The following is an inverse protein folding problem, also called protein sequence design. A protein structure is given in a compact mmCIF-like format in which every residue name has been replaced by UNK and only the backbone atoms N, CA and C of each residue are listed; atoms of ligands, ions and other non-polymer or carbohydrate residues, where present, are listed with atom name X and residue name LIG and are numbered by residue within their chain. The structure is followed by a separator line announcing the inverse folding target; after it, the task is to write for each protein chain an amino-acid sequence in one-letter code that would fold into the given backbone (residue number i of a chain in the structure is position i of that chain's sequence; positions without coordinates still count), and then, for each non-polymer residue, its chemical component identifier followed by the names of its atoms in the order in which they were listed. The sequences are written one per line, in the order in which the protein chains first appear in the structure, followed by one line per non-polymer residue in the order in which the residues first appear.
data_IF_540069439046
#
_entry.id   IF_540069439046
#
_cell.length_a   1.000
_cell.length_b   1.000
_cell.length_c   1.000
_cell.angle_alpha   90.00
_cell.angle_beta   90.00
_cell.angle_gamma   90.00
#
_symmetry.space_group_name_H-M   'P 1'
#
loop_
_entity.id
_entity.type
_entity.pdbx_description
1 polymer ?
#
# COMPACT_ATOMS: atom_id res chain seq x y z
N UNK A 1 -26.92 31.10 -10.54
CA UNK A 1 -26.94 29.87 -10.24
C UNK A 1 -27.54 29.00 -11.02
N UNK A 2 -26.29 28.30 -11.50
CA UNK A 2 -26.00 28.08 -13.13
C UNK A 2 -26.62 26.88 -12.96
N UNK A 3 -28.04 27.09 -14.28
CA UNK A 3 -28.38 25.06 -14.60
C UNK A 3 -27.51 24.12 -14.54
N UNK A 4 -26.21 24.58 -14.78
CA UNK A 4 -25.33 23.33 -15.16
C UNK A 4 -25.34 22.72 -13.69
N UNK A 5 -25.35 23.13 -12.46
CA UNK A 5 -25.03 22.49 -11.56
C UNK A 5 -26.07 21.20 -11.05
N UNK A 6 -27.62 21.36 -12.10
CA UNK A 6 -28.43 20.75 -11.41
C UNK A 6 -28.29 19.38 -12.49
N UNK A 7 -27.89 19.40 -13.36
CA UNK A 7 -27.74 18.36 -14.42
C UNK A 7 -26.73 17.47 -13.94
N UNK A 8 -25.77 17.49 -13.23
CA UNK A 8 -25.19 16.50 -12.93
C UNK A 8 -25.23 15.19 -11.69
N UNK A 9 -26.55 16.20 -11.20
CA UNK A 9 -27.42 14.99 -10.37
C UNK A 9 -28.06 13.57 -10.50
N UNK A 10 -28.68 14.26 -11.88
CA UNK A 10 -29.67 13.42 -12.23
C UNK A 10 -28.85 12.16 -12.87
N UNK A 11 -27.59 12.01 -13.23
CA UNK A 11 -26.93 10.71 -13.68
C UNK A 11 -26.29 9.74 -12.27
N UNK A 12 -26.18 9.54 -11.21
CA UNK A 12 -25.79 8.69 -10.61
C UNK A 12 -26.66 7.72 -10.29
N UNK A 13 -26.38 6.62 -11.61
CA UNK A 13 -26.83 5.52 -12.06
C UNK A 13 -26.47 4.12 -10.20
N UNK A 14 -25.82 4.96 -9.80
CA UNK A 14 -25.06 4.48 -8.35
C UNK A 14 -25.66 5.27 -7.32
N UNK A 15 -25.79 4.76 -6.25
CA UNK A 15 -26.37 5.55 -4.70
C UNK A 15 -24.44 5.22 -4.34
N UNK A 16 -23.89 6.25 -3.11
CA UNK A 16 -22.98 5.78 -2.73
C UNK A 16 -22.19 4.82 -2.15
N UNK A 17 -21.45 4.09 -2.94
CA UNK A 17 -20.88 2.56 -3.06
C UNK A 17 -20.34 2.37 -1.76
N UNK A 18 -19.08 3.00 -1.63
CA UNK A 18 -18.26 3.23 -0.21
C UNK A 18 -18.18 4.77 -0.16
N UNK A 19 -18.19 4.61 1.03
CA UNK A 19 -17.34 5.82 1.74
C UNK A 19 -16.10 5.74 2.43
N UNK A 20 -14.97 6.64 2.22
CA UNK A 20 -13.89 6.77 2.09
C UNK A 20 -13.36 7.63 3.67
N UNK A 21 -12.51 7.14 3.96
CA UNK A 21 -11.67 8.21 5.29
C UNK A 21 -11.35 9.50 4.35
N UNK A 22 -11.69 11.24 4.93
CA UNK A 22 -10.74 11.78 4.28
C UNK A 22 -9.28 11.94 4.07
N UNK A 23 -8.43 12.21 2.76
CA UNK A 23 -7.45 11.84 2.80
C UNK A 23 -6.80 13.96 2.99
N UNK A 24 -5.54 13.61 3.98
CA UNK A 24 -5.37 14.76 4.28
C UNK A 24 -6.46 16.19 4.72
N UNK A 25 -7.63 15.96 4.95
CA UNK A 25 -8.57 16.52 5.83
C UNK A 25 -9.75 16.79 4.07
N UNK A 26 -9.48 16.05 3.11
CA UNK A 26 -9.99 16.19 1.79
C UNK A 26 -11.14 15.12 1.52
N UNK A 27 -12.41 15.38 1.32
CA UNK A 27 -13.07 14.02 0.83
C UNK A 27 -12.42 13.55 -0.55
N UNK A 28 -12.95 12.13 -0.59
CA UNK A 28 -12.15 11.40 -1.67
C UNK A 28 -13.77 11.09 -2.24
N UNK A 29 -14.11 11.51 -3.71
CA UNK A 29 -15.12 10.85 -4.29
C UNK A 29 -14.97 10.10 -5.64
N UNK A 30 -15.32 8.90 -6.33
CA UNK A 30 -15.11 8.09 -7.25
C UNK A 30 -16.67 8.36 -8.03
N UNK A 31 -15.61 8.94 -9.35
CA UNK A 31 -15.92 9.64 -10.49
C UNK A 31 -15.25 8.60 -11.71
N UNK A 32 -16.35 8.30 -12.76
CA UNK A 32 -15.66 7.86 -14.22
C UNK A 32 -15.38 8.61 -14.90
N UNK A 33 -15.40 10.04 -14.60
CA UNK A 33 -15.20 10.97 -15.53
C UNK A 33 -14.36 11.90 -15.06
N UNK A 34 -13.35 11.75 -14.25
CA UNK A 34 -12.55 12.47 -13.70
C UNK A 34 -11.11 12.66 -14.58
N UNK A 35 -10.51 13.75 -14.45
CA UNK A 35 -9.53 14.11 -15.75
C UNK A 35 -8.56 12.75 -15.33
N UNK A 36 -7.77 12.35 -13.91
CA UNK A 36 -7.17 11.68 -13.64
C UNK A 36 -7.98 10.35 -13.27
N UNK A 37 -7.17 9.18 -14.09
CA UNK A 37 -7.87 7.67 -13.79
C UNK A 37 -7.29 6.96 -13.24
N UNK A 38 -7.15 6.22 -12.32
CA UNK A 38 -6.67 5.45 -11.68
C UNK A 38 -7.04 3.56 -12.04
N UNK A 39 -6.61 2.84 -12.40
CA UNK A 39 -7.12 1.20 -12.42
C UNK A 39 -6.95 0.47 -10.96
N UNK A 40 -6.65 1.39 -9.98
CA UNK A 40 -5.97 0.45 -8.96
C UNK A 40 -7.33 1.05 -7.37
N UNK A 41 -7.92 1.63 -7.63
CA UNK A 41 -9.37 2.42 -7.10
C UNK A 41 -10.12 1.40 -6.40
N UNK A 42 -9.46 0.23 -5.83
CA UNK A 42 -9.98 -1.08 -5.34
C UNK A 42 -9.15 -1.20 -3.79
N UNK A 43 -7.70 -0.45 -3.98
CA UNK A 43 -6.82 -0.14 -2.81
C UNK A 43 -7.16 0.66 -1.97
N UNK A 44 -8.58 1.91 -2.16
CA UNK A 44 -8.82 2.40 -1.14
C UNK A 44 -9.73 1.54 -0.32
N UNK A 45 -10.44 0.45 -0.88
CA UNK A 45 -10.78 -0.34 0.33
C UNK A 45 -9.86 -0.83 1.04
N UNK A 46 -8.84 -1.50 0.43
CA UNK A 46 -7.81 -1.48 0.92
C UNK A 46 -7.03 -1.06 2.23
N UNK A 47 -6.70 0.43 1.80
CA UNK A 47 -6.49 1.44 3.08
C UNK A 47 -7.32 1.63 3.64
N UNK A 48 -8.68 1.49 3.66
CA UNK A 48 -9.60 1.54 4.47
C UNK A 48 -9.83 0.42 5.47
N UNK A 49 -9.28 -0.42 5.03
CA UNK A 49 -9.10 -1.70 6.01
C UNK A 49 -8.45 -1.88 6.99
N UNK A 50 -6.42 -1.64 6.19
CA UNK A 50 -5.39 -1.00 7.11
C UNK A 50 -5.29 -0.30 8.18
N UNK A 51 -6.01 0.99 7.76
CA UNK A 51 -6.40 2.12 8.98
C UNK A 51 -7.16 1.80 9.82
N UNK A 52 -8.45 0.80 10.07
CA UNK A 52 -9.03 0.05 10.82
C UNK A 52 -8.37 -0.88 11.50
N UNK A 53 -7.52 -1.85 11.38
CA UNK A 53 -6.41 -2.91 11.68
C UNK A 53 -4.82 -2.34 12.24
N UNK A 54 -4.41 -1.49 11.46
CA UNK A 54 -2.98 -0.42 11.94
C UNK A 54 -2.24 -1.83 11.48
N UNK A 55 -2.07 -2.57 10.80
CA UNK A 55 -0.93 -4.10 10.08
C UNK A 55 0.21 -3.12 9.66
N UNK A 56 0.16 -2.07 8.78
CA UNK A 56 1.20 -1.71 7.97
C UNK A 56 1.87 -0.50 9.41
N UNK A 57 1.19 -0.11 10.25
CA UNK A 57 2.05 0.49 10.98
C UNK A 57 2.64 -0.08 12.16
N UNK A 58 2.28 -1.44 12.82
CA UNK A 58 2.61 -2.32 13.25
C UNK A 58 3.72 -3.49 12.79
N UNK A 59 3.61 -3.26 11.53
CA UNK A 59 4.72 -3.97 10.46
C UNK A 59 6.05 -2.74 10.66
N UNK A 60 5.62 -1.32 10.33
CA UNK A 60 6.31 -0.49 10.36
C UNK A 60 7.53 -0.30 11.53
N UNK A 61 6.62 -0.90 12.19
CA UNK A 61 6.97 -0.16 14.07
C UNK A 61 8.32 -1.49 14.20
N UNK A 62 8.47 -2.77 13.48
CA UNK A 62 9.40 -4.09 14.09
C UNK A 62 10.40 -3.30 13.25
N UNK A 63 10.44 -2.08 12.01
CA UNK A 63 12.24 -1.68 11.11
C UNK A 63 12.43 -0.34 12.51
N UNK A 64 14.18 -0.31 12.26
CA UNK A 64 14.75 0.49 12.70
C UNK A 64 15.30 1.21 11.64
N UNK A 65 14.78 2.74 11.72
CA UNK A 65 15.27 3.70 10.47
C UNK A 65 16.42 4.30 11.04
N UNK A 66 17.71 3.53 10.82
CA UNK A 66 18.92 4.04 11.19
C UNK A 66 19.50 5.62 9.85
N UNK A 67 18.39 5.86 9.14
CA UNK A 67 18.39 6.61 8.02
C UNK A 67 18.55 8.46 8.62
N UNK A 68 19.70 9.18 8.34
CA UNK A 68 19.61 10.49 8.27
C UNK A 68 17.91 11.27 8.51
N UNK A 69 17.15 11.90 9.65
CA UNK A 69 15.59 11.99 9.51
C UNK A 69 15.84 13.34 8.49
N UNK A 70 16.55 14.06 8.37
CA UNK A 70 16.35 15.10 7.42
C UNK A 70 16.63 15.17 6.04
N UNK A 71 17.01 14.08 5.37
CA UNK A 71 17.21 13.17 4.44
C UNK A 71 16.21 12.44 3.76
N UNK A 72 15.33 11.80 4.42
CA UNK A 72 14.09 11.14 4.29
C UNK A 72 13.24 11.70 3.77
N UNK A 73 13.07 11.60 2.51
CA UNK A 73 12.24 11.90 1.47
C UNK A 73 10.43 11.02 1.29
N UNK A 74 11.30 9.92 1.71
CA UNK A 74 9.75 8.58 1.89
C UNK A 74 10.28 7.87 3.36
N UNK A 75 9.47 8.17 3.75
CA UNK A 75 9.10 7.42 5.72
C UNK A 75 8.62 5.90 5.06
N UNK A 76 9.45 4.78 6.07
CA UNK A 76 9.23 3.44 6.23
C UNK A 76 7.47 3.20 5.72
N UNK A 77 6.89 3.92 6.47
CA UNK A 77 5.63 3.83 6.59
C UNK A 77 5.07 3.76 4.93
N UNK A 78 5.19 5.06 4.80
CA UNK A 78 5.06 5.10 3.31
C UNK A 78 5.53 4.29 1.87
N UNK A 79 6.73 3.64 2.22
CA UNK A 79 7.36 2.72 1.47
C UNK A 79 6.43 1.53 1.53
N UNK A 80 6.52 1.08 3.14
CA UNK A 80 5.66 -0.58 3.18
C UNK A 80 4.53 -0.89 2.51
N UNK A 81 3.83 0.99 3.02
CA UNK A 81 2.10 1.02 2.14
C UNK A 81 2.25 0.62 0.86
N UNK A 82 3.42 1.63 0.09
CA UNK A 82 3.28 1.21 -1.68
C UNK A 82 3.80 0.00 -1.86
N UNK A 83 4.54 -0.60 -1.53
CA UNK A 83 4.94 -2.12 -1.87
C UNK A 83 4.06 -3.01 -1.33
N UNK A 84 3.43 -3.08 -0.16
CA UNK A 84 2.29 -4.31 0.19
C UNK A 84 1.03 -4.30 -1.10
N UNK A 85 0.67 -2.76 -1.20
CA UNK A 85 -0.60 -2.67 -2.13
C UNK A 85 0.07 -2.68 -3.76
N UNK A 86 0.75 -2.42 -4.46
CA UNK A 86 1.44 -2.91 -5.61
C UNK A 86 1.70 -4.71 -5.38
N UNK A 87 2.19 -5.32 -4.66
CA UNK A 87 1.48 -6.67 -4.62
C UNK A 87 0.45 -7.25 -4.63
N UNK A 88 -0.69 -6.68 -3.55
CA UNK A 88 -1.96 -6.80 -3.73
C UNK A 88 -2.66 -6.18 -4.98
N UNK A 89 -2.21 -5.70 -5.79
CA UNK A 89 -2.83 -5.35 -7.07
C UNK A 89 -1.67 -6.30 -8.18
N UNK A 90 -0.89 -7.22 -7.93
CA UNK A 90 -0.53 -8.30 -8.68
C UNK A 90 0.87 -7.47 -9.06
N UNK A 91 1.46 -6.44 -8.76
CA UNK A 91 3.08 -5.68 -8.98
C UNK A 91 3.54 -6.35 -8.23
N UNK A 92 4.37 -6.88 -8.42
CA UNK A 92 5.43 -7.82 -7.48
C UNK A 92 6.70 -7.85 -7.89
N UNK A 93 7.40 -7.15 -9.05
CA UNK A 93 8.79 -6.35 -9.31
C UNK A 93 8.34 -4.90 -9.07
N UNK A 94 10.15 -4.83 -7.99
CA UNK A 94 10.30 -3.74 -7.70
C UNK A 94 10.57 -2.61 -8.83
N UNK A 95 10.64 -3.25 -10.07
CA UNK A 95 10.18 -1.72 -11.28
C UNK A 95 8.76 -1.70 -11.46
N UNK A 96 7.84 -2.23 -10.92
CA UNK A 96 6.46 -1.56 -10.81
C UNK A 96 6.82 -0.13 -9.85
N UNK A 97 7.28 0.45 -9.25
CA UNK A 97 7.49 1.03 -8.10
C UNK A 97 7.93 2.40 -8.85
N UNK A 98 8.87 2.40 -10.54
CA UNK A 98 9.28 3.38 -11.53
C UNK A 98 7.20 3.51 -12.12
N UNK A 99 7.07 2.62 -12.59
CA UNK A 99 5.50 2.31 -13.14
C UNK A 99 4.64 3.26 -12.34
N UNK A 100 4.47 2.99 -11.32
CA UNK A 100 3.29 3.51 -10.57
C UNK A 100 3.69 4.35 -8.99
N UNK A 101 4.72 5.18 -9.18
CA UNK A 101 4.83 6.01 -8.50
C UNK A 101 4.29 7.86 -8.75
N UNK A 102 3.88 7.52 -9.78
CA UNK A 102 2.84 9.09 -9.90
C UNK A 102 1.35 8.29 -9.74
N UNK A 103 0.52 7.07 -9.91
CA UNK A 103 -0.50 6.90 -9.37
C UNK A 103 -1.06 7.43 -8.23
N UNK A 104 -2.40 7.76 -8.28
CA UNK A 104 -3.20 9.22 -7.28
C UNK A 104 -3.58 8.40 -5.96
N UNK A 105 -4.14 6.76 -6.97
CA UNK A 105 -4.59 6.35 -5.56
C UNK A 105 -3.82 5.76 -4.58
N UNK A 106 -2.85 4.85 -5.41
CA UNK A 106 -1.70 4.59 -4.24
C UNK A 106 -0.78 5.81 -3.32
N UNK A 107 -0.95 6.84 -4.47
CA UNK A 107 -0.13 8.03 -3.78
C UNK A 107 -1.22 8.41 -2.01
N UNK A 108 -2.79 8.21 -2.61
CA UNK A 108 -3.33 8.10 -1.30
C UNK A 108 -3.92 7.30 -0.46
N UNK A 109 -3.43 6.03 -0.36
CA UNK A 109 -3.17 4.82 0.58
C UNK A 109 -1.63 5.42 1.15
N UNK A 110 -0.76 5.86 0.60
CA UNK A 110 -0.11 6.26 1.29
C UNK A 110 0.25 7.75 2.32
N UNK A 111 -1.46 7.86 2.39
CA UNK A 111 -1.41 9.36 3.26
C UNK A 111 -1.04 10.51 2.01
N UNK A 112 -0.39 10.31 1.17
CA UNK A 112 -0.56 12.07 0.24
C UNK A 112 -1.51 12.45 -0.56
N UNK A 113 -1.17 13.26 -0.82
CA UNK A 113 -2.41 14.45 -1.71
C UNK A 113 -1.65 13.69 -3.40
N UNK A 114 -2.81 13.76 -3.97
CA UNK A 114 -2.55 12.94 -5.71
C UNK A 114 -1.73 13.88 -6.15
N UNK A 115 -1.81 15.11 -6.06
CA UNK A 115 -0.83 16.51 -6.77
C UNK A 115 0.31 16.30 -5.82
N UNK A 116 0.74 15.22 -5.04
CA UNK A 116 2.46 15.54 -4.38
C UNK A 116 3.03 14.84 -5.01
N UNK A 117 4.48 14.92 -4.69
CA UNK A 117 5.75 13.97 -4.89
C UNK A 117 5.55 13.28 -5.24
N UNK A 118 6.44 12.04 -6.34
CA UNK A 118 6.08 10.71 -6.68
C UNK A 118 6.27 9.80 -5.57
N UNK A 119 5.55 9.06 -5.14
CA UNK A 119 6.03 8.00 -4.68
C UNK A 119 7.59 7.38 -4.80
N UNK A 120 8.16 6.33 -3.93
CA UNK A 120 9.53 6.00 -3.83
C UNK A 120 10.21 4.93 -4.98
N UNK A 121 11.23 5.17 -5.32
CA UNK A 121 11.08 4.50 -7.28
C UNK A 121 11.67 3.59 -6.77
N UNK A 122 11.92 2.43 -7.60
CA UNK A 122 12.75 1.20 -8.03
C UNK A 122 13.93 1.23 -6.57
N UNK A 123 15.11 2.62 -7.04
CA UNK A 123 16.00 1.61 -6.74
C UNK A 123 16.05 2.35 -5.12
N UNK A 124 15.18 2.77 -4.72
CA UNK A 124 14.70 3.29 -2.82
C UNK A 124 14.02 2.06 -2.44
N UNK A 125 12.89 1.39 -3.23
CA UNK A 125 12.56 -0.21 -2.31
C UNK A 125 13.61 -0.78 -2.77
N UNK A 126 14.45 -1.30 -3.43
CA UNK A 126 15.34 -2.23 -3.71
C UNK A 126 16.16 -2.01 -2.48
N UNK A 127 16.47 -0.78 -1.61
CA UNK A 127 17.22 -0.68 -0.52
C UNK A 127 16.84 -1.12 0.73
N UNK A 128 15.25 -0.85 0.55
CA UNK A 128 14.20 -1.10 1.88
C UNK A 128 14.93 -2.76 1.60
N UNK A 129 14.25 -3.34 1.09
CA UNK A 129 13.78 -4.73 1.00
C UNK A 129 15.23 -5.19 1.22
N UNK A 130 16.84 -4.92 0.88
CA UNK A 130 17.93 -5.93 1.18
C UNK A 130 18.28 -4.97 2.43
N UNK A 131 18.01 -4.27 3.07
CA UNK A 131 18.76 -3.32 4.31
C UNK A 131 18.04 -4.03 5.04
N UNK A 132 17.24 -4.85 5.18
CA UNK A 132 16.75 -5.48 6.54
C UNK A 132 17.36 -6.91 7.30
N UNK A 133 17.86 -6.71 8.39
CA UNK A 133 18.19 -7.57 9.09
C UNK A 133 17.43 -8.79 9.32
N UNK A 134 17.77 -10.01 9.73
CA UNK A 134 16.85 -11.21 9.73
C UNK A 134 16.13 -10.85 10.86
N UNK A 135 16.48 -9.94 12.24
CA UNK A 135 15.87 -9.61 13.40
C UNK A 135 14.65 -9.32 13.08
N UNK A 136 14.94 -7.99 12.48
CA UNK A 136 13.33 -7.26 11.83
C UNK A 136 12.27 -8.32 11.31
N UNK A 137 12.99 -9.08 10.08
CA UNK A 137 12.47 -9.88 9.05
C UNK A 137 11.26 -11.28 10.29
N UNK A 138 12.10 -11.48 11.21
CA UNK A 138 11.91 -11.97 12.20
C UNK A 138 10.45 -11.58 12.91
N UNK A 139 10.39 -10.21 13.66
CA UNK A 139 9.93 -9.64 14.32
C UNK A 139 8.55 -9.21 13.40
N UNK A 140 8.38 -8.53 12.15
CA UNK A 140 7.65 -8.42 11.67
C UNK A 140 6.63 -9.88 10.93
N UNK A 141 7.37 -11.19 10.62
CA UNK A 141 6.76 -12.10 11.11
C UNK A 141 5.93 -12.33 11.98
N UNK A 142 6.90 -12.54 13.35
CA UNK A 142 5.67 -12.77 14.65
C UNK A 142 4.76 -11.62 14.35
N UNK A 143 5.09 -10.67 14.24
CA UNK A 143 3.66 -9.18 14.06
C UNK A 143 2.49 -9.43 13.46
N UNK A 144 2.93 -10.37 12.08
CA UNK A 144 1.96 -10.91 10.87
C UNK A 144 1.04 -11.78 11.72
N UNK A 145 1.87 -12.85 12.33
CA UNK A 145 1.27 -14.06 12.96
C UNK A 145 0.04 -13.53 14.34
N UNK A 146 0.61 -12.63 15.37
CA UNK A 146 -0.01 -11.96 16.26
C UNK A 146 -1.51 -11.28 16.05
N UNK A 147 -1.16 -10.83 14.23
CA UNK A 147 -2.42 -9.66 14.12
C UNK A 147 -3.47 -10.74 13.04
N UNK A 148 -2.88 -12.27 12.59
CA UNK A 148 -3.85 -12.77 12.37
C UNK A 148 -4.45 -13.62 13.61
N UNK A 149 -3.93 -14.24 14.42
CA UNK A 149 -4.34 -14.54 15.45
C UNK A 149 -5.37 -13.86 16.25
N UNK A 150 -5.23 -12.56 16.15
CA UNK A 150 -6.45 -11.33 16.81
C UNK A 150 -7.70 -11.49 16.06
N UNK A 151 -7.38 -11.84 14.99
CA UNK A 151 -8.45 -11.38 13.85
C UNK A 151 -9.98 -12.30 14.10
N UNK A 152 -8.90 -13.54 15.35
CA UNK A 152 -10.30 -14.48 15.11
C UNK A 152 -10.99 -14.33 16.94
N UNK A 153 -11.98 -14.34 16.89
CA UNK A 153 -12.83 -14.42 18.35
C UNK A 153 -12.03 -15.30 19.28
N UNK A 154 -11.51 -16.36 19.33
CA UNK A 154 -10.35 -17.30 20.23
C UNK A 154 -9.40 -17.27 19.59
N UNK A 155 -8.47 -18.13 20.31
CA UNK A 155 -7.39 -18.27 19.46
C UNK A 155 -7.17 -19.73 18.89
N UNK A 156 -7.06 -20.18 17.65
CA UNK A 156 -6.74 -21.45 16.53
C UNK A 156 -5.90 -22.11 17.66
N UNK A 157 -6.99 -23.69 17.61
CA UNK A 157 -5.76 -24.59 18.24
C UNK A 157 -4.65 -24.83 17.71
N UNK A 158 -4.44 -24.86 15.94
CA UNK A 158 -3.79 -24.37 15.10
C UNK A 158 -3.74 -23.70 14.00
N UNK A 159 -2.26 -23.44 13.62
CA UNK A 159 -2.09 -22.61 12.28
C UNK A 159 -0.96 -23.28 11.67
N UNK A 160 -1.62 -23.54 10.59
CA UNK A 160 -0.85 -24.23 9.15
C UNK A 160 -0.38 -23.37 8.03
N UNK A 161 1.08 -23.20 8.33
CA UNK A 161 1.82 -22.19 7.49
C UNK A 161 2.01 -22.85 6.47
N UNK A 162 2.11 -22.27 4.77
CA UNK A 162 2.44 -23.10 4.23
C UNK A 162 4.17 -22.37 3.82
N UNK A 163 5.43 -22.97 3.28
CA UNK A 163 6.41 -22.38 2.96
C UNK A 163 6.59 -22.71 1.62
N UNK A 164 6.07 -22.09 0.20
CA UNK A 164 6.47 -22.75 -1.01
C UNK A 164 8.15 -21.64 -0.85
N UNK A 165 9.30 -22.47 -0.83
CA UNK A 165 10.50 -22.26 -1.50
C UNK A 165 10.48 -21.45 -3.38
N UNK A 166 10.53 -20.36 -3.44
CA UNK A 166 10.28 -20.32 -4.58
C UNK A 166 11.87 -20.09 -5.24
N UNK A 167 12.48 -20.23 -4.54
CA UNK A 167 13.89 -19.73 -4.69
C UNK A 167 15.30 -20.73 -5.32
N UNK A 168 14.89 -21.44 -6.34
CA UNK A 168 15.81 -22.21 -7.44
C UNK A 168 16.94 -21.35 -7.61
N UNK A 169 18.24 -21.31 -6.91
CA UNK A 169 18.94 -21.21 -7.61
C UNK A 169 19.33 -21.09 -9.06
N UNK A 170 19.76 -19.94 -10.36
CA UNK A 170 19.77 -20.14 -11.31
C UNK A 170 21.43 -20.06 -11.22
N UNK A 171 21.92 -21.52 -11.33
CA UNK A 171 23.02 -21.65 -11.56
C UNK A 171 23.48 -21.54 -13.16
N UNK A 172 23.73 -20.12 -13.87
CA UNK A 172 24.02 -19.98 -15.03
C UNK A 172 24.01 -18.45 -15.64
N UNK A 173 25.13 -17.89 -16.54
CA UNK A 173 25.46 -16.70 -16.81
C UNK A 173 23.93 -16.37 -18.19
N UNK A 174 22.94 -16.27 -17.39
CA UNK A 174 21.68 -15.34 -18.10
C UNK A 174 21.43 -14.40 -17.48
N UNK A 175 21.58 -13.35 -18.31
CA UNK A 175 21.39 -12.24 -18.54
C UNK A 175 19.81 -12.07 -17.97
N UNK A 176 18.99 -11.84 -17.14
CA UNK A 176 18.24 -10.57 -16.70
C UNK A 176 18.20 -9.38 -16.90
#
# INVERSE_FOLDING_TARGET
MDENSKKQSENLVFPELFSFDPIQGKRVEVSFTAPDLSSQGGLLLLGGLDHRIGLIDRLTGCLEDKRCPWLIDHTYDEMLTQRIFQVACGYEDADDCDLLRDDSVLKMCAGKSPDSSPLSSQPTMTRLENGRSIRELYEMGVCFVEEFIASYDEEPECIILDCDDTSFNAYGEQQG
#
